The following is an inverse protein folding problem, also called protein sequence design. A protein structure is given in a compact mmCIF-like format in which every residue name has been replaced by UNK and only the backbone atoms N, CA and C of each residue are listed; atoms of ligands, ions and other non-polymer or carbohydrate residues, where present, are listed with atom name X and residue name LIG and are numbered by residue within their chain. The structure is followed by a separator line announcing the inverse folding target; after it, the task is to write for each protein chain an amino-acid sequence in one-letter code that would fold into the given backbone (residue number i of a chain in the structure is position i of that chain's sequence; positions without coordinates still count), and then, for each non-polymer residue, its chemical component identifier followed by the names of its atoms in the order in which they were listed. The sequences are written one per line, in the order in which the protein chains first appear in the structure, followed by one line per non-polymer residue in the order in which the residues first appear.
data_IF_741960981471
#
_entry.id   IF_741960981471
#
_cell.length_a   1.000
_cell.length_b   1.000
_cell.length_c   1.000
_cell.angle_alpha   90.00
_cell.angle_beta   90.00
_cell.angle_gamma   90.00
#
_symmetry.space_group_name_H-M   'P 1'
#
loop_
_entity.id
_entity.type
_entity.pdbx_description
1 polymer ?
#
# COMPACT_ATOMS: atom_id res chain seq x y z
N UNK A 1 19.76 -17.14 -11.00
CA UNK A 1 19.07 -16.35 -10.99
C UNK A 1 19.45 -15.06 -10.60
N UNK A 2 19.16 -14.20 -11.55
CA UNK A 2 19.60 -12.83 -11.31
C UNK A 2 18.34 -11.90 -9.99
N UNK A 3 18.70 -11.24 -9.03
CA UNK A 3 18.16 -10.85 -8.08
C UNK A 3 16.92 -9.99 -8.58
N UNK A 4 16.01 -10.09 -8.23
CA UNK A 4 14.57 -8.90 -8.52
C UNK A 4 15.03 -7.34 -7.63
N UNK A 5 14.87 -6.38 -8.21
CA UNK A 5 14.70 -5.24 -7.36
C UNK A 5 14.60 -5.39 -5.92
N UNK A 6 13.07 -5.70 -5.61
CA UNK A 6 12.29 -5.58 -4.52
C UNK A 6 12.78 -6.44 -3.53
N UNK A 7 13.57 -7.65 -3.96
CA UNK A 7 13.93 -8.88 -3.32
C UNK A 7 14.85 -8.18 -1.84
N UNK A 8 15.12 -7.14 -1.61
CA UNK A 8 15.48 -6.74 -0.03
C UNK A 8 14.51 -5.85 0.86
N UNK A 9 13.25 -5.64 -0.44
CA UNK A 9 12.31 -4.77 0.14
C UNK A 9 11.10 -6.45 1.30
N UNK A 10 11.15 -7.13 0.18
CA UNK A 10 10.98 -8.34 0.59
C UNK A 10 11.58 -9.13 1.92
N UNK A 11 12.71 -8.93 1.53
CA UNK A 11 13.36 -9.61 2.81
C UNK A 11 13.31 -9.17 3.96
N UNK A 12 13.32 -7.11 4.06
CA UNK A 12 12.82 -6.77 4.82
C UNK A 12 11.60 -6.84 5.51
N UNK A 13 10.45 -6.84 5.01
CA UNK A 13 9.15 -7.85 5.59
C UNK A 13 9.20 -8.99 6.13
N UNK A 14 9.90 -10.16 5.95
CA UNK A 14 10.12 -11.36 6.23
C UNK A 14 10.84 -10.78 7.65
N UNK A 15 11.99 -9.81 8.07
CA UNK A 15 12.62 -10.05 9.20
C UNK A 15 11.55 -8.88 10.01
N UNK A 16 10.91 -8.36 9.48
CA UNK A 16 9.99 -7.28 10.49
C UNK A 16 8.99 -8.70 10.93
N UNK A 17 8.80 -9.59 10.28
CA UNK A 17 7.56 -10.58 10.62
C UNK A 17 6.10 -10.06 9.67
N UNK A 18 6.83 -9.28 9.16
CA UNK A 18 5.14 -9.08 8.49
C UNK A 18 5.10 -9.92 7.59
N UNK A 19 5.68 -10.54 6.54
CA UNK A 19 5.58 -11.54 5.89
C UNK A 19 6.17 -12.72 6.25
N UNK A 20 5.84 -14.17 5.82
CA UNK A 20 6.68 -15.06 5.72
C UNK A 20 7.76 -15.22 4.41
N UNK A 21 8.63 -16.07 4.89
CA UNK A 21 9.56 -15.86 3.39
C UNK A 21 8.78 -17.08 2.07
N UNK A 22 7.89 -18.16 2.45
CA UNK A 22 7.24 -18.24 1.50
C UNK A 22 6.18 -17.65 0.79
N UNK A 23 6.03 -16.61 0.71
CA UNK A 23 5.00 -15.09 0.61
C UNK A 23 6.11 -14.15 -0.25
N UNK A 24 7.23 -14.33 -0.42
CA UNK A 24 7.98 -13.24 -0.99
C UNK A 24 7.90 -13.54 -2.36
N UNK A 25 7.79 -14.89 -3.08
CA UNK A 25 7.70 -15.66 -5.05
C UNK A 25 6.78 -14.78 -5.54
N UNK A 26 7.07 -14.47 -6.55
CA UNK A 26 6.76 -13.61 -7.37
C UNK A 26 6.07 -12.33 -7.17
N UNK A 27 7.72 -11.64 -7.34
CA UNK A 27 7.10 -10.11 -6.42
C UNK A 27 6.28 -9.23 -7.60
N UNK A 28 6.47 -9.49 -9.12
CA UNK A 28 5.56 -8.58 -9.69
C UNK A 28 4.17 -9.21 -9.79
N UNK A 29 3.44 -10.30 -8.98
CA UNK A 29 2.47 -10.53 -9.03
C UNK A 29 1.37 -9.03 -7.95
N UNK A 30 0.45 -8.85 -9.14
CA UNK A 30 -0.68 -8.26 -8.33
C UNK A 30 -1.09 -8.17 -7.34
N UNK A 31 -1.05 -7.58 -6.34
CA UNK A 31 -1.54 -7.75 -4.80
C UNK A 31 -3.02 -7.60 -4.59
N UNK A 32 -3.66 -8.70 -3.72
CA UNK A 32 -4.86 -8.68 -3.48
C UNK A 32 -5.72 -7.47 -2.66
N UNK A 33 -6.72 -7.16 -2.08
CA UNK A 33 -7.07 -6.17 -0.84
C UNK A 33 -6.99 -6.93 -0.24
N UNK A 34 -7.20 -8.00 -0.10
CA UNK A 34 -7.02 -9.01 1.61
C UNK A 34 -5.75 -9.28 2.08
N UNK A 35 -4.84 -9.50 0.79
CA UNK A 35 -3.51 -9.14 0.71
C UNK A 35 -2.78 -8.20 1.56
N UNK A 36 -3.00 -6.82 1.27
CA UNK A 36 -2.48 -5.66 1.05
C UNK A 36 -3.21 -5.56 2.78
N UNK A 37 -4.29 -5.85 2.88
CA UNK A 37 -4.74 -5.63 4.48
C UNK A 37 -3.91 -6.22 5.53
N UNK A 38 -3.78 -7.40 5.02
CA UNK A 38 -2.65 -8.57 6.31
C UNK A 38 -1.67 -7.76 6.29
N UNK A 39 -0.72 -7.34 5.21
CA UNK A 39 0.87 -6.53 4.98
C UNK A 39 0.77 -5.25 6.03
N UNK A 40 -0.02 -4.55 5.60
CA UNK A 40 -0.77 -3.38 6.22
C UNK A 40 -1.02 -3.38 7.91
N UNK A 41 -1.79 -4.29 8.43
CA UNK A 41 -2.12 -4.54 10.03
C UNK A 41 -0.79 -4.94 10.56
N UNK A 42 0.13 -5.83 9.99
CA UNK A 42 1.51 -6.79 10.28
C UNK A 42 2.47 -5.78 10.73
N UNK A 43 2.21 -4.51 9.31
CA UNK A 43 3.68 -3.65 9.24
C UNK A 43 3.00 -2.36 10.21
N UNK A 44 2.29 -2.06 10.97
CA UNK A 44 1.53 -0.90 11.39
C UNK A 44 1.14 -1.64 13.23
N UNK A 45 1.05 -2.90 12.71
CA UNK A 45 0.54 -3.23 14.48
C UNK A 45 -0.64 -3.14 14.81
N UNK A 46 -1.69 -3.21 13.64
CA UNK A 46 -2.68 -2.78 13.92
C UNK A 46 -3.26 -4.43 14.69
N UNK A 47 -4.49 -4.72 15.41
CA UNK A 47 -4.68 -5.92 16.02
C UNK A 47 -6.38 -6.18 16.48
N UNK A 48 -6.85 -4.89 16.43
CA UNK A 48 -8.33 -4.69 17.17
C UNK A 48 -8.86 -5.18 16.26
N UNK A 49 -9.95 -6.31 15.70
CA UNK A 49 -11.32 -5.95 15.29
C UNK A 49 -12.32 -5.68 15.84
N UNK A 50 -12.85 -5.23 14.14
CA UNK A 50 -14.46 -4.66 14.69
C UNK A 50 -15.24 -5.31 13.78
N UNK A 51 -16.63 -5.16 13.82
CA UNK A 51 -17.97 -5.48 12.97
C UNK A 51 -17.90 -4.95 11.51
N UNK A 52 -17.76 -6.02 10.88
CA UNK A 52 -17.88 -5.59 9.58
C UNK A 52 -19.48 -5.77 8.70
N UNK A 53 -19.93 -4.73 7.98
CA UNK A 53 -20.96 -4.60 7.24
C UNK A 53 -20.85 -5.90 5.74
N UNK A 54 -19.75 -6.44 5.37
CA UNK A 54 -19.39 -7.30 4.37
C UNK A 54 -19.83 -8.80 4.30
N UNK A 55 -20.63 -8.86 2.97
CA UNK A 55 -21.45 -9.77 2.79
C UNK A 55 -20.51 -10.69 2.26
N UNK A 56 -19.64 -10.75 1.47
CA UNK A 56 -18.47 -11.47 0.56
C UNK A 56 -17.30 -11.99 1.63
N UNK A 57 -17.21 -11.62 2.75
CA UNK A 57 -16.61 -12.05 3.73
C UNK A 57 -17.23 -12.71 4.79
N UNK A 58 -16.30 -14.12 4.76
CA UNK A 58 -16.92 -15.13 5.67
C UNK A 58 -15.68 -15.82 7.07
N UNK A 59 -16.59 -16.08 8.12
CA UNK A 59 -15.70 -16.18 9.09
C UNK A 59 -14.62 -17.68 8.71
N UNK A 60 -14.61 -18.25 7.77
CA UNK A 60 -14.34 -19.59 7.38
C UNK A 60 -13.16 -19.00 6.52
N UNK A 61 -12.71 -17.45 5.74
CA UNK A 61 -11.86 -16.90 4.71
C UNK A 61 -10.77 -16.74 5.75
N UNK A 62 -9.51 -16.80 4.67
CA UNK A 62 -8.29 -16.93 5.39
C UNK A 62 -7.66 -15.36 6.15
N UNK A 63 -8.54 -14.09 5.42
CA UNK A 63 -8.19 -13.23 5.24
C UNK A 63 -9.80 -12.35 5.85
N UNK A 64 -10.34 -12.82 7.02
CA UNK A 64 -11.62 -12.80 7.85
C UNK A 64 -11.07 -11.39 8.58
N UNK A 65 -10.23 -12.01 9.70
CA UNK A 65 -9.61 -11.41 10.91
C UNK A 65 -9.04 -9.88 10.31
N UNK A 66 -8.27 -10.15 9.10
CA UNK A 66 -7.41 -8.79 8.13
C UNK A 66 -8.12 -8.24 7.81
N UNK A 67 -9.27 -8.09 7.19
CA UNK A 67 -10.82 -7.27 6.82
C UNK A 67 -11.09 -6.25 8.01
N UNK A 68 -11.28 -7.41 9.14
CA UNK A 68 -12.06 -7.04 10.31
C UNK A 68 -11.32 -5.43 11.17
N UNK A 69 -10.06 -5.89 11.30
CA UNK A 69 -8.95 -5.20 11.50
C UNK A 69 -8.72 -4.15 10.66
N UNK A 70 -8.77 -4.41 9.17
CA UNK A 70 -8.08 -3.18 8.40
C UNK A 70 -9.83 -2.14 8.68
N UNK A 71 -10.75 -2.64 8.40
CA UNK A 71 -11.90 -1.74 8.77
C UNK A 71 -12.16 -1.02 9.90
N UNK A 72 -12.04 -1.96 11.65
CA UNK A 72 -11.86 -1.02 12.47
C UNK A 72 -10.76 -0.10 12.82
N UNK A 73 -9.31 -0.41 12.05
CA UNK A 73 -8.17 0.67 12.00
C UNK A 73 -8.88 2.16 11.03
N UNK A 74 -9.78 2.06 10.11
CA UNK A 74 -10.10 2.95 9.12
C UNK A 74 -9.48 3.37 7.81
N UNK A 75 -8.47 2.58 7.47
CA UNK A 75 -8.11 2.65 6.31
C UNK A 75 -7.96 2.20 5.49
N UNK A 76 -9.20 0.89 5.36
CA UNK A 76 -9.74 0.44 4.67
C UNK A 76 -11.25 0.42 4.86
N UNK A 77 -11.94 1.26 3.42
CA UNK A 77 -13.52 0.92 3.29
C UNK A 77 -13.67 -0.22 2.55
N UNK A 78 -14.92 -0.20 2.18
CA UNK A 78 -15.16 -1.36 1.04
C UNK A 78 -15.31 -1.24 -0.22
N UNK A 79 -15.60 -1.52 -1.01
CA UNK A 79 -15.72 -1.14 -2.20
C UNK A 79 -17.25 -0.64 -2.75
N UNK A 80 -18.29 -1.21 -1.55
CA UNK A 80 -19.47 -0.40 -1.26
C UNK A 80 -19.93 -0.30 0.05
N UNK A 81 -20.55 -0.36 0.41
CA UNK A 81 -21.53 -0.34 1.46
C UNK A 81 -21.18 -1.63 2.49
N UNK A 82 -21.39 -2.96 1.41
CA UNK A 82 -21.90 -4.17 1.84
C UNK A 82 -20.72 -5.31 1.40
N UNK A 83 -20.14 -4.81 0.58
CA UNK A 83 -18.55 -5.47 -0.26
C UNK A 83 -17.57 -5.27 0.25
N UNK A 84 -16.50 -5.69 0.29
CA UNK A 84 -15.09 -5.62 0.85
C UNK A 84 -14.12 -5.89 -0.34
N UNK A 85 -14.37 -7.10 -1.13
CA UNK A 85 -13.67 -7.18 -2.33
C UNK A 85 -12.42 -7.63 -2.04
N UNK A 86 -12.42 -8.25 -1.39
CA UNK A 86 -10.90 -9.54 -0.73
C UNK A 86 -10.50 -9.58 -1.97
N UNK A 87 -10.55 -10.51 -3.03
CA UNK A 87 -10.02 -10.41 -3.89
C UNK A 87 -9.75 -9.94 -5.32
N UNK A 88 -10.04 -8.57 -5.25
CA UNK A 88 -9.97 -7.35 -6.03
C UNK A 88 -8.40 -7.03 -5.68
N UNK A 89 -7.96 -6.38 -7.25
CA UNK A 89 -6.22 -5.66 -6.75
C UNK A 89 -6.91 -4.48 -6.22
N UNK A 90 -5.67 -3.86 -5.78
CA UNK A 90 -5.26 -2.55 -5.63
C UNK A 90 -4.94 -2.09 -7.52
N UNK A 91 -5.20 -0.23 -7.20
CA UNK A 91 -4.12 0.11 -7.66
C UNK A 91 -2.98 0.88 -7.09
N UNK A 92 -2.04 1.40 -7.81
CA UNK A 92 -0.89 2.28 -7.36
C UNK A 92 -1.43 3.23 -6.76
N UNK A 93 -2.20 4.02 -7.13
CA UNK A 93 -2.95 5.15 -6.76
C UNK A 93 -3.54 4.86 -5.45
N UNK A 94 -4.23 3.89 -5.08
CA UNK A 94 -4.90 3.60 -4.21
C UNK A 94 -3.91 3.12 -3.13
N UNK A 95 -3.10 2.58 -3.44
CA UNK A 95 -2.26 1.84 -2.47
C UNK A 95 -1.10 3.48 -2.04
N UNK A 96 -0.49 4.21 -2.61
CA UNK A 96 0.24 5.44 -2.07
C UNK A 96 -1.02 6.15 -1.25
N UNK A 97 -2.55 6.60 -1.52
CA UNK A 97 -2.98 7.16 -0.90
C UNK A 97 -3.35 6.78 0.59
N UNK A 98 -3.52 4.86 0.29
CA UNK A 98 -3.64 4.56 2.18
C UNK A 98 -2.28 4.84 2.89
N UNK A 99 -1.36 4.25 2.04
CA UNK A 99 0.05 4.08 2.97
C UNK A 99 0.31 6.03 3.19
N UNK A 100 0.10 7.22 2.71
CA UNK A 100 0.06 8.25 2.79
C UNK A 100 -0.79 8.96 4.21
N UNK A 101 -2.19 8.66 3.72
CA UNK A 101 -2.78 8.51 5.09
C UNK A 101 -2.50 7.68 6.33
N UNK A 102 -2.06 7.13 6.30
CA UNK A 102 -1.68 6.02 7.67
C UNK A 102 -0.52 6.51 8.14
N UNK A 103 0.37 7.57 7.61
CA UNK A 103 1.97 8.23 7.84
C UNK A 103 1.26 9.58 8.37
N UNK A 104 0.09 10.16 8.39
CA UNK A 104 -0.97 11.27 8.20
C UNK A 104 -0.07 12.58 8.14
N UNK A 105 -0.03 12.14 6.33
CA UNK A 105 0.81 12.84 5.43
C UNK A 105 -0.48 13.95 4.35
N UNK A 106 -0.47 15.09 4.61
CA UNK A 106 -1.39 16.46 4.45
C UNK A 106 -1.07 16.58 2.58
N UNK A 107 -2.79 16.06 1.80
CA UNK A 107 -2.47 16.79 0.83
C UNK A 107 -1.60 18.03 0.45
N UNK A 108 -1.03 17.88 -1.00
CA UNK A 108 -0.78 19.48 -1.56
C UNK A 108 -1.96 19.53 -2.66
N UNK A 109 -2.46 20.74 -2.51
CA UNK A 109 -3.76 21.10 -3.30
C UNK A 109 -2.94 21.64 -4.35
N UNK A 110 -4.04 21.85 -5.49
CA UNK A 110 -3.84 22.18 -6.95
C UNK A 110 -1.88 22.15 -7.61
N UNK A 111 -1.21 21.03 -6.92
CA UNK A 111 -0.02 20.77 -8.00
C UNK A 111 0.07 20.08 -9.17
N UNK A 112 0.67 20.22 -9.42
CA UNK A 112 1.49 19.84 -10.91
C UNK A 112 1.97 18.57 -10.89
N UNK A 113 1.97 17.32 -11.07
CA UNK A 113 2.72 15.92 -10.94
C UNK A 113 3.27 16.10 -12.36
N UNK A 114 5.04 15.73 -12.28
CA UNK A 114 5.65 16.24 -13.68
C UNK A 114 5.53 14.67 -14.28
N UNK A 115 4.74 13.85 -13.97
CA UNK A 115 4.42 12.98 -15.09
C UNK A 115 3.86 12.81 -16.39
N UNK A 116 4.55 12.61 -16.93
CA UNK A 116 3.95 12.58 -18.44
C UNK A 116 2.32 11.78 -18.75
N UNK A 117 2.32 10.91 -18.02
CA UNK A 117 0.81 10.31 -17.44
C UNK A 117 -0.05 11.28 -16.59
N UNK A 118 -0.01 12.25 -16.02
CA UNK A 118 -0.33 12.80 -14.87
C UNK A 118 -1.55 13.20 -14.74
N UNK A 119 -2.33 13.55 -15.93
CA UNK A 119 -3.78 13.47 -16.15
C UNK A 119 -4.88 12.04 -15.79
N UNK A 120 -4.14 10.89 -15.94
CA UNK A 120 -4.80 10.00 -15.52
C UNK A 120 -4.64 9.68 -13.73
N UNK A 121 -3.87 10.36 -13.34
CA UNK A 121 -4.09 10.49 -11.93
C UNK A 121 -5.27 11.05 -11.25
N UNK A 122 -6.28 10.42 -10.49
CA UNK A 122 -7.45 10.59 -10.27
C UNK A 122 -7.35 12.24 -9.07
N UNK A 123 -8.48 13.31 -9.07
CA UNK A 123 -8.84 13.73 -8.79
C UNK A 123 -8.34 13.92 -7.17
N UNK A 124 -9.04 12.93 -6.65
CA UNK A 124 -9.05 12.39 -5.07
C UNK A 124 -7.56 11.97 -4.48
N UNK A 125 -6.67 11.18 -5.57
CA UNK A 125 -5.43 10.78 -5.83
C UNK A 125 -4.29 12.17 -5.53
N UNK A 126 -4.62 13.02 -5.95
CA UNK A 126 -3.49 13.95 -6.60
C UNK A 126 -2.42 14.28 -5.89
N UNK A 127 -3.26 15.12 -5.05
CA UNK A 127 -2.73 16.13 -3.59
C UNK A 127 -1.80 15.22 -2.91
N UNK A 128 -2.21 13.94 -2.80
CA UNK A 128 -1.35 12.69 -1.65
C UNK A 128 -0.22 12.30 -2.61
N UNK A 129 -0.53 11.54 -3.63
CA UNK A 129 -0.07 11.35 -4.82
C UNK A 129 1.38 12.25 -4.94
N UNK A 130 1.05 13.91 -4.73
CA UNK A 130 2.24 14.75 -5.05
C UNK A 130 3.10 14.80 -3.55
N UNK A 131 2.43 14.73 -2.59
CA UNK A 131 3.30 14.48 -1.49
C UNK A 131 3.73 13.35 -1.20
N UNK A 132 3.50 11.86 -1.66
CA UNK A 132 4.56 10.98 -1.42
C UNK A 132 5.46 10.80 -2.38
N UNK A 133 5.50 11.78 -3.34
CA UNK A 133 6.73 12.04 -4.41
C UNK A 133 7.55 12.67 -3.92
N UNK A 134 6.84 13.74 -3.21
CA UNK A 134 8.07 15.09 -2.56
C UNK A 134 8.96 13.94 -1.48
N UNK A 135 7.69 13.09 -0.98
CA UNK A 135 8.36 12.55 0.48
C UNK A 135 9.87 11.21 0.04
N UNK A 136 9.89 11.25 -1.31
CA UNK A 136 10.49 10.15 -1.32
C UNK A 136 10.00 8.34 -1.04
N UNK A 137 8.70 8.71 -0.88
CA UNK A 137 8.40 7.25 -0.37
C UNK A 137 7.78 6.26 -1.71
N UNK A 138 7.42 7.28 -3.34
CA UNK A 138 7.46 6.41 -4.47
C UNK A 138 7.72 7.58 -5.25
N UNK A 139 8.32 6.26 -6.32
CA UNK A 139 8.73 7.36 -7.71
C UNK A 139 7.95 6.74 -8.70
N UNK A 140 8.06 7.47 -9.97
CA UNK A 140 7.58 6.81 -11.38
C UNK A 140 8.46 6.37 -11.48
N UNK A 141 7.91 5.05 -12.85
CA UNK A 141 8.41 4.55 -14.02
C UNK A 141 9.45 4.96 -14.33
N UNK A 142 10.61 4.43 -14.92
CA UNK A 142 12.22 5.12 -15.76
C UNK A 142 11.41 5.91 -17.50
N UNK A 143 10.48 5.38 -17.72
CA UNK A 143 9.75 6.40 -19.11
C UNK A 143 8.79 7.64 -18.54
N UNK A 144 9.35 7.73 -17.27
CA UNK A 144 8.51 9.25 -16.82
C UNK A 144 6.90 9.33 -16.32
N UNK A 145 6.70 7.62 -16.74
CA UNK A 145 5.09 7.49 -16.17
C UNK A 145 4.93 7.57 -14.48
N UNK A 146 3.95 7.55 -13.55
CA UNK A 146 3.52 7.43 -12.65
C UNK A 146 2.53 5.72 -12.32
N UNK A 147 1.98 5.16 -13.40
CA UNK A 147 0.93 4.40 -13.68
C UNK A 147 -0.48 4.28 -12.42
N UNK A 148 -1.13 5.24 -12.33
CA UNK A 148 -2.31 5.69 -11.42
C UNK A 148 -2.87 4.29 -11.31
N UNK A 149 -3.59 3.71 -12.16
CA UNK A 149 -4.45 3.03 -12.29
C UNK A 149 -3.81 1.23 -12.46
N UNK A 150 -2.74 1.32 -12.80
CA UNK A 150 -1.97 0.01 -12.87
C UNK A 150 -2.23 -0.98 -11.59
N UNK A 151 -2.14 -2.01 -11.77
CA UNK A 151 -2.32 -2.86 -10.65
C UNK A 151 -0.84 -2.74 -9.59
N UNK A 152 -0.85 -2.75 -8.31
CA UNK A 152 0.19 -2.62 -7.46
C UNK A 152 0.77 -3.85 -7.34
N UNK A 153 2.40 -4.64 -7.36
CA UNK A 153 2.49 -5.36 -7.32
C UNK A 153 3.14 -5.85 -6.11
N UNK A 154 3.18 -7.26 -5.87
CA UNK A 154 3.91 -7.21 -4.16
C UNK A 154 5.08 -6.56 -3.93
N UNK A 155 5.66 -6.56 -4.91
CA UNK A 155 7.35 -6.19 -4.66
C UNK A 155 7.14 -4.27 -4.32
N UNK A 156 6.11 -3.55 -5.27
CA UNK A 156 5.87 -2.73 -5.17
C UNK A 156 5.40 -2.11 -3.57
N UNK A 157 4.19 -2.88 -3.27
CA UNK A 157 3.84 -2.54 -1.95
C UNK A 157 5.02 -2.85 -0.73
N UNK A 158 5.62 -3.88 -0.93
CA UNK A 158 7.32 -4.04 -0.55
C UNK A 158 7.59 -3.17 0.04
N UNK A 159 8.22 -2.49 -1.33
CA UNK A 159 8.68 -0.94 -1.14
C UNK A 159 8.75 0.11 -0.48
N UNK A 160 7.28 -0.05 -1.07
CA UNK A 160 6.37 1.53 -0.14
C UNK A 160 6.20 1.18 1.25
N UNK A 161 5.85 0.19 1.89
CA UNK A 161 6.00 -0.31 3.84
C UNK A 161 6.70 0.17 4.07
N UNK A 162 8.30 -0.51 3.48
CA UNK A 162 9.26 -0.31 4.19
C UNK A 162 10.23 1.23 4.12
N UNK A 163 9.72 1.33 3.05
CA UNK A 163 10.29 2.95 2.85
C UNK A 163 9.57 4.36 3.65
N UNK A 164 7.30 4.25 4.20
CA UNK A 164 6.82 4.47 5.03
C UNK A 164 7.29 4.26 6.53
N UNK A 165 7.51 2.50 6.90
CA UNK A 165 7.79 1.98 8.02
C UNK A 165 9.20 2.34 8.97
N UNK A 166 9.82 1.97 8.04
CA UNK A 166 11.45 1.74 8.03
C UNK A 166 12.62 2.93 8.43
N UNK A 167 11.52 4.26 8.38
CA UNK A 167 11.88 5.15 8.90
C UNK A 167 11.57 5.79 9.33
N UNK A 168 12.12 5.79 10.88
CA UNK A 168 11.43 6.36 11.90
C UNK A 168 12.04 7.93 12.02
N UNK A 169 9.98 8.01 12.85
CA UNK A 169 9.48 9.03 12.59
C UNK A 169 9.94 10.39 13.48
N UNK A 170 11.60 10.80 14.01
CA UNK A 170 11.92 11.08 14.56
C UNK A 170 13.58 11.37 14.32
N UNK A 171 13.85 11.12 13.19
CA UNK A 171 15.06 11.57 12.63
C UNK A 171 15.72 12.30 11.17
N UNK A 172 15.51 13.45 11.56
CA UNK A 172 15.74 14.58 10.59
C UNK A 172 16.84 14.28 9.92
N UNK A 173 17.07 13.73 8.67
CA UNK A 173 17.96 13.86 7.61
C UNK A 173 18.45 12.27 6.89
N UNK A 174 17.75 11.03 7.46
CA UNK A 174 17.91 9.67 6.93
C UNK A 174 17.26 9.07 5.70
N UNK A 175 16.54 10.14 5.69
CA UNK A 175 15.20 9.52 4.80
C UNK A 175 15.45 9.34 3.24
N UNK A 176 16.78 9.02 2.89
CA UNK A 176 17.07 9.06 1.56
C UNK A 176 17.49 7.40 1.48
N UNK A 177 16.83 7.04 0.88
CA UNK A 177 16.72 5.59 0.12
C UNK A 177 16.00 5.69 -0.64
#
# INVERSE_FOLDING_TARGET
ASAHWADPYLDQLVDWGVMRADQTSNPDKPMTRAEFMAVINRAYGYTEMGEIPFTDVSFDDWFYDDVAIAYNAGYMAGTSETTASPNLGLTREQAVCILARNMMMKDTPGENLAFSDARKVSGWARGLVKTAVDSYIVSGYPDNTFGAHDSVSKGQVAALVVRCVGTPLNTPGEHVL
#
